data_IF_716212424537
#
_entry.id   IF_716212424537
#
_cell.length_a   1.000
_cell.length_b   1.000
_cell.length_c   1.000
_cell.angle_alpha   90.00
_cell.angle_beta   90.00
_cell.angle_gamma   90.00
#
_symmetry.space_group_name_H-M   'P 1'
#
loop_
_entity.id
_entity.type
_entity.pdbx_description
1 polymer ?
#
# COMPACT_ATOMS: atom_id res chain seq x y z
N UNK A 1 -0.01 -39.61 -5.38
CA UNK A 1 -0.67 -38.44 -6.54
C UNK A 1 -1.17 -37.56 -5.62
N UNK A 2 -0.10 -36.32 -5.44
CA UNK A 2 -0.62 -35.23 -5.24
C UNK A 2 -0.67 -33.92 -5.97
N UNK A 3 -2.17 -33.70 -6.41
CA UNK A 3 -2.10 -32.21 -7.25
C UNK A 3 -1.99 -31.74 -6.73
N UNK A 4 -0.71 -30.91 -7.03
CA UNK A 4 -0.58 -29.61 -6.99
C UNK A 4 -1.52 -28.25 -7.45
N UNK A 5 -2.53 -28.28 -7.13
CA UNK A 5 -3.30 -26.98 -7.85
C UNK A 5 -2.11 -25.79 -7.79
N UNK A 6 -1.33 -25.43 -9.01
CA UNK A 6 -0.80 -24.20 -8.58
C UNK A 6 -1.72 -23.14 -9.25
N UNK A 7 -1.72 -22.60 -8.36
CA UNK A 7 -2.93 -21.64 -8.57
C UNK A 7 -2.08 -20.37 -9.28
N UNK A 8 -1.98 -20.21 -10.51
CA UNK A 8 -1.26 -19.50 -12.08
C UNK A 8 -1.71 -18.11 -11.21
N UNK A 9 -0.98 -17.54 -10.65
CA UNK A 9 -0.71 -15.75 -10.43
C UNK A 9 -0.23 -15.38 -11.58
N UNK A 10 -1.29 -14.39 -11.90
CA UNK A 10 -0.89 -13.46 -13.32
C UNK A 10 0.39 -12.91 -13.31
N UNK A 11 1.26 -13.12 -14.49
CA UNK A 11 2.48 -11.99 -14.35
C UNK A 11 2.31 -10.38 -14.20
N UNK A 12 3.30 -9.79 -14.09
CA UNK A 12 3.36 -8.14 -13.50
C UNK A 12 2.82 -7.81 -15.50
N UNK A 13 2.84 -8.69 -16.32
CA UNK A 13 2.62 -8.07 -17.92
C UNK A 13 1.40 -8.43 -18.19
N UNK A 14 1.16 -9.45 -17.88
CA UNK A 14 -0.23 -10.19 -17.95
C UNK A 14 -1.14 -9.18 -16.89
N UNK A 15 -1.00 -8.22 -16.22
CA UNK A 15 -1.69 -7.76 -15.76
C UNK A 15 -1.92 -6.85 -15.76
N UNK A 16 -1.14 -5.86 -16.49
CA UNK A 16 -0.81 -4.27 -16.82
C UNK A 16 -1.52 -4.57 -18.53
N UNK A 17 -1.55 -5.88 -19.24
CA UNK A 17 -2.26 -5.87 -20.22
C UNK A 17 -3.86 -5.77 -20.11
N UNK A 18 -4.28 -6.82 -19.09
CA UNK A 18 -5.68 -7.17 -18.90
C UNK A 18 -6.56 -5.79 -18.21
N UNK A 19 -5.76 -4.66 -17.68
CA UNK A 19 -6.24 -3.70 -16.83
C UNK A 19 -6.61 -2.69 -18.40
N UNK A 20 -5.88 -2.54 -19.48
CA UNK A 20 -6.60 -1.87 -20.61
C UNK A 20 -7.78 -2.40 -21.26
N UNK A 21 -8.08 -3.93 -20.88
CA UNK A 21 -9.68 -4.69 -21.18
C UNK A 21 -10.54 -4.15 -20.39
N UNK A 22 -10.02 -4.17 -18.96
CA UNK A 22 -11.11 -3.80 -17.80
C UNK A 22 -11.70 -2.35 -17.69
N UNK A 23 -11.23 -1.34 -18.25
CA UNK A 23 -11.68 -0.03 -18.15
C UNK A 23 -13.20 -0.07 -17.84
N UNK A 24 -14.09 -0.93 -18.41
CA UNK A 24 -15.40 -0.22 -18.40
C UNK A 24 -15.81 -1.66 -16.99
N UNK A 25 -15.20 -1.77 -16.12
CA UNK A 25 -15.71 -1.80 -14.48
C UNK A 25 -15.38 -0.98 -14.08
N UNK A 26 -16.51 -0.34 -13.21
CA UNK A 26 -17.01 0.58 -12.34
C UNK A 26 -15.82 0.98 -11.41
N UNK A 27 -15.52 -0.62 -10.62
CA UNK A 27 -14.68 -0.72 -9.44
C UNK A 27 -13.05 -0.34 -9.84
N UNK A 28 -13.08 -1.07 -10.92
CA UNK A 28 -11.27 -1.34 -11.76
C UNK A 28 -11.37 0.92 -12.31
N UNK A 29 -12.30 1.74 -12.71
CA UNK A 29 -12.15 2.65 -12.96
C UNK A 29 -12.11 3.80 -11.86
N UNK A 30 -12.45 3.52 -10.42
CA UNK A 30 -12.37 4.14 -9.57
C UNK A 30 -11.02 3.90 -8.92
N UNK A 31 -10.53 2.87 -8.85
CA UNK A 31 -9.05 2.36 -8.83
C UNK A 31 -8.17 3.02 -9.43
N UNK A 32 -8.31 3.07 -10.82
CA UNK A 32 -7.34 3.73 -11.59
C UNK A 32 -7.32 5.74 -11.60
N UNK A 33 -8.35 5.96 -11.00
CA UNK A 33 -8.94 7.46 -10.87
C UNK A 33 -7.90 7.69 -9.59
N UNK A 34 -8.48 6.66 -8.98
CA UNK A 34 -7.55 7.18 -7.02
C UNK A 34 -6.16 7.24 -7.21
N UNK A 35 -5.49 5.98 -7.93
CA UNK A 35 -4.32 5.99 -7.76
C UNK A 35 -3.81 7.51 -9.08
N UNK A 36 -4.44 7.94 -9.65
CA UNK A 36 -3.63 9.00 -10.52
C UNK A 36 -3.47 10.38 -9.39
N UNK A 37 -4.81 10.54 -8.83
CA UNK A 37 -4.63 11.22 -7.46
C UNK A 37 -3.60 10.99 -6.53
N UNK A 38 -3.11 9.92 -6.03
CA UNK A 38 -2.18 9.60 -5.29
C UNK A 38 -0.93 9.51 -5.83
N UNK A 39 -0.40 9.22 -6.70
CA UNK A 39 0.94 9.51 -7.50
C UNK A 39 1.70 10.49 -7.46
N UNK A 40 0.58 11.65 -7.97
CA UNK A 40 0.86 13.28 -8.22
C UNK A 40 1.31 14.07 -6.81
N UNK A 41 1.08 13.03 -5.60
CA UNK A 41 1.02 13.42 -4.25
C UNK A 41 1.83 12.54 -3.50
N UNK A 42 2.47 11.80 -4.36
CA UNK A 42 3.28 10.61 -3.70
C UNK A 42 4.71 11.44 -3.13
N UNK A 43 5.59 11.65 -2.46
CA UNK A 43 6.77 12.04 -1.63
C UNK A 43 6.85 13.39 -2.74
N UNK A 44 6.54 14.95 -2.11
CA UNK A 44 6.20 15.87 -3.03
C UNK A 44 7.60 16.52 -2.67
N UNK A 45 7.99 16.46 -2.10
CA UNK A 45 9.48 17.05 -1.74
C UNK A 45 10.76 16.00 -2.41
N UNK A 46 10.58 15.55 -3.20
CA UNK A 46 11.79 14.49 -3.41
C UNK A 46 11.41 14.46 -5.43
N UNK A 47 12.82 15.20 -6.17
CA UNK A 47 12.54 15.46 -7.05
C UNK A 47 12.13 14.09 -8.27
N UNK A 48 11.90 13.24 -8.16
CA UNK A 48 12.27 11.63 -8.63
C UNK A 48 10.57 11.81 -8.64
N UNK A 49 9.60 12.33 -7.94
CA UNK A 49 8.38 12.05 -7.59
C UNK A 49 7.55 13.03 -7.98
N UNK A 50 8.38 14.34 -8.27
CA UNK A 50 7.64 15.38 -8.29
C UNK A 50 7.24 15.10 -9.90
N UNK A 51 6.17 16.90 -10.22
CA UNK A 51 5.33 16.95 -11.77
C UNK A 51 6.85 16.08 -12.54
N UNK A 52 6.34 15.04 -13.45
CA UNK A 52 7.21 14.42 -14.67
C UNK A 52 8.43 14.10 -14.26
N UNK A 53 8.51 13.72 -12.60
CA UNK A 53 9.87 12.77 -12.07
C UNK A 53 9.99 11.27 -12.79
N UNK A 54 11.02 10.95 -12.80
CA UNK A 54 11.11 9.76 -13.74
C UNK A 54 10.40 8.39 -12.83
N UNK A 55 9.92 8.65 -11.12
CA UNK A 55 9.48 7.33 -10.80
C UNK A 55 7.96 7.67 -10.90
N UNK A 56 7.10 8.75 -11.57
CA UNK A 56 5.69 8.42 -11.44
C UNK A 56 5.27 7.55 -12.14
N UNK A 57 5.99 7.64 -13.88
CA UNK A 57 5.66 6.01 -14.55
C UNK A 57 5.25 5.20 -14.10
N UNK A 58 6.70 4.57 -13.51
CA UNK A 58 6.74 2.97 -12.80
C UNK A 58 6.02 3.04 -12.04
N UNK A 59 5.86 3.94 -10.65
CA UNK A 59 4.82 4.02 -9.79
C UNK A 59 3.61 3.39 -10.20
N UNK A 60 3.00 4.33 -11.48
CA UNK A 60 1.47 4.23 -11.92
C UNK A 60 1.52 2.83 -12.11
N UNK A 61 2.14 2.09 -13.07
CA UNK A 61 1.71 0.88 -13.70
C UNK A 61 2.15 0.27 -12.32
N UNK A 62 3.01 0.07 -11.59
CA UNK A 62 2.90 -1.26 -10.20
C UNK A 62 1.60 -1.19 -9.41
N UNK A 63 1.53 0.21 -9.43
CA UNK A 63 0.24 0.49 -8.74
C UNK A 63 -1.06 -0.12 -9.20
N UNK A 64 -0.98 -0.13 -10.48
CA UNK A 64 -2.25 0.12 -11.41
C UNK A 64 -1.74 -1.78 -11.63
N UNK A 65 -1.06 -2.28 -11.45
CA UNK A 65 -1.14 -3.97 -11.54
C UNK A 65 -1.37 -4.78 -10.21
N UNK A 66 -0.70 -3.95 -8.69
CA UNK A 66 -1.44 -4.39 -7.57
C UNK A 66 -2.45 -4.03 -7.51
N UNK A 67 -3.50 -3.04 -8.06
CA UNK A 67 -5.23 -3.26 -7.86
C UNK A 67 -5.63 -4.17 -8.56
N UNK A 68 -5.24 -4.61 -9.62
CA UNK A 68 -5.76 -5.84 -10.19
C UNK A 68 -5.04 -7.08 -10.12
N UNK A 69 -4.62 -7.48 -9.10
CA UNK A 69 -3.61 -8.61 -8.84
C UNK A 69 -5.13 -9.19 -7.53
N UNK A 70 -5.11 -10.66 -7.10
CA UNK A 70 -5.70 -11.54 -6.06
C UNK A 70 -5.03 -11.07 -4.87
N UNK A 71 -3.87 -9.99 -5.07
CA UNK A 71 -3.55 -9.63 -3.21
C UNK A 71 -4.08 -9.01 -2.96
N UNK A 72 -4.94 -7.75 -3.47
CA UNK A 72 -5.79 -6.91 -2.82
C UNK A 72 -7.22 -6.50 -3.63
N UNK A 73 -8.56 -5.62 -3.22
CA UNK A 73 -9.27 -5.92 -3.82
C UNK A 73 -8.99 -4.35 -4.27
N UNK A 74 -8.72 -3.83 -5.76
CA UNK A 74 -8.42 -2.78 -6.08
C UNK A 74 -7.68 -2.00 -4.83
N UNK A 75 -7.47 -0.62 -5.42
CA UNK A 75 -6.41 0.47 -4.73
C UNK A 75 -7.12 0.86 -3.19
N UNK A 76 -5.78 0.72 -2.60
CA UNK A 76 -6.15 1.33 -1.05
C UNK A 76 -5.03 2.82 -1.06
N UNK A 77 -5.49 4.16 -0.94
CA UNK A 77 -5.02 5.34 -0.40
C UNK A 77 -3.83 4.54 0.74
N UNK A 78 -2.30 4.90 0.69
CA UNK A 78 -0.95 4.14 1.28
C UNK A 78 -0.42 3.34 0.82
N UNK A 79 -0.86 2.45 -0.14
CA UNK A 79 -0.47 1.81 -1.01
C UNK A 79 1.26 2.94 -2.28
N UNK A 80 0.65 3.77 -2.38
CA UNK A 80 1.23 4.91 -3.21
C UNK A 80 2.64 5.13 -2.70
N UNK A 81 2.32 5.28 -0.73
CA UNK A 81 3.60 5.59 -0.25
C UNK A 81 4.81 4.08 -0.29
N UNK A 82 4.12 3.24 0.43
CA UNK A 82 5.03 1.58 0.56
C UNK A 82 5.12 1.59 -1.24
N UNK A 83 4.58 1.12 -2.15
CA UNK A 83 5.38 1.29 -3.34
C UNK A 83 6.31 1.81 -3.86
N UNK A 84 6.30 3.48 -3.32
CA UNK A 84 7.03 4.18 -3.92
C UNK A 84 8.34 4.49 -3.56
N UNK A 85 8.27 4.10 -2.00
CA UNK A 85 9.48 3.62 -1.05
C UNK A 85 10.19 2.37 -1.47
N UNK A 86 9.70 1.41 -1.73
CA UNK A 86 10.32 0.30 -2.79
C UNK A 86 11.01 0.07 -3.61
N UNK A 87 10.46 1.40 -4.64
CA UNK A 87 11.05 1.63 -5.85
C UNK A 87 11.91 2.24 -5.96
N UNK A 88 11.91 3.09 -4.35
CA UNK A 88 12.89 4.28 -4.04
C UNK A 88 14.14 3.44 -3.84
N UNK A 89 14.11 2.67 -2.84
CA UNK A 89 15.15 1.93 -2.38
C UNK A 89 15.73 1.14 -3.24
N UNK A 90 14.79 0.50 -4.13
CA UNK A 90 15.48 -0.49 -4.99
C UNK A 90 16.39 0.25 -6.27
N UNK A 91 16.05 1.95 -6.65
CA UNK A 91 16.74 2.24 -7.45
C UNK A 91 17.88 2.90 -6.77
N UNK A 92 17.70 3.01 -5.76
CA UNK A 92 19.13 3.94 -4.83
C UNK A 92 20.21 2.27 -4.89
N UNK A 93 19.81 1.16 -4.66
CA UNK A 93 20.40 -0.22 -4.32
C UNK A 93 21.31 -0.56 -5.76
N UNK A 94 20.68 -0.28 -6.78
CA UNK A 94 20.98 -1.11 -7.92
C UNK A 94 21.91 0.14 -8.69
N UNK A 95 21.89 1.39 -8.47
CA UNK A 95 22.31 2.50 -9.09
C UNK A 95 21.87 2.73 -10.35
N UNK A 96 20.84 1.93 -11.16
CA UNK A 96 20.38 1.91 -12.57
C UNK A 96 19.10 2.50 -12.33
N UNK A 97 18.60 3.01 -14.16
CA UNK A 97 17.63 3.55 -13.99
C UNK A 97 16.74 2.33 -14.10
N UNK A 98 14.97 2.84 -13.66
CA UNK A 98 13.96 1.97 -13.49
C UNK A 98 14.21 0.87 -15.12
N UNK A 99 13.86 -0.34 -14.90
CA UNK A 99 13.80 -0.98 -16.36
C UNK A 99 12.56 -1.90 -15.68
N UNK A 100 12.14 -2.64 -16.93
CA UNK A 100 11.03 -3.10 -16.98
C UNK A 100 11.04 -4.40 -15.70
N UNK A 101 12.28 -5.16 -16.26
CA UNK A 101 12.53 -6.17 -14.96
C UNK A 101 12.90 -5.85 -13.57
N UNK A 102 12.74 -4.67 -13.33
CA UNK A 102 12.96 -3.48 -12.23
C UNK A 102 11.72 -3.52 -11.04
N UNK A 103 10.93 -3.02 -12.50
CA UNK A 103 9.23 -2.10 -12.19
C UNK A 103 8.65 -3.99 -11.70
N UNK A 104 8.86 -5.09 -12.34
CA UNK A 104 8.39 -6.47 -12.17
C UNK A 104 8.70 -7.00 -10.86
N UNK A 105 10.39 -6.56 -10.16
CA UNK A 105 10.83 -6.95 -8.89
C UNK A 105 10.21 -6.00 -7.83
N UNK A 106 10.08 -5.24 -8.38
CA UNK A 106 9.45 -4.08 -7.38
C UNK A 106 8.03 -4.29 -6.63
N UNK A 107 6.90 -5.11 -8.19
CA UNK A 107 5.48 -5.36 -8.01
C UNK A 107 6.09 -6.73 -7.00
N UNK A 108 6.80 -7.51 -7.29
CA UNK A 108 7.00 -8.89 -7.09
C UNK A 108 6.91 -8.99 -5.15
N UNK A 109 8.12 -7.80 -4.96
CA UNK A 109 8.05 -7.25 -3.45
C UNK A 109 6.97 -6.61 -2.68
N UNK A 110 6.60 -5.21 -3.43
CA UNK A 110 5.09 -5.05 -2.88
C UNK A 110 4.30 -5.91 -2.77
N UNK A 111 3.90 -6.84 -3.58
CA UNK A 111 2.34 -7.56 -3.63
C UNK A 111 2.99 -9.16 -2.03
N UNK A 112 4.07 -9.58 -2.30
CA UNK A 112 4.44 -10.06 -1.01
C UNK A 112 4.54 -9.42 0.66
N UNK A 113 5.61 -8.34 0.93
CA UNK A 113 4.78 -7.14 1.35
C UNK A 113 3.07 -7.15 1.69
N UNK A 114 2.36 -6.82 1.06
CA UNK A 114 1.04 -6.91 1.44
C UNK A 114 0.46 -8.20 1.74
N UNK A 115 0.91 -9.46 1.04
CA UNK A 115 0.42 -10.36 1.34
C UNK A 115 0.64 -11.28 3.06
N UNK A 116 1.90 -10.95 3.05
CA UNK A 116 2.79 -11.69 4.32
C UNK A 116 2.72 -10.91 5.44
N UNK A 117 3.04 -9.38 5.27
CA UNK A 117 3.87 -8.70 6.59
C UNK A 117 2.47 -7.66 6.34
N UNK A 118 2.03 -7.84 5.52
CA UNK A 118 1.39 -5.82 6.17
C UNK A 118 -0.07 -6.45 5.96
N UNK A 119 -0.58 -7.80 6.20
CA UNK A 119 -1.53 -8.56 6.03
C UNK A 119 -2.98 -7.52 7.01
N UNK A 120 -4.31 -7.17 5.87
CA UNK A 120 -5.18 -6.75 7.35
C UNK A 120 -5.30 -5.33 7.07
N UNK A 121 -4.40 -4.63 7.16
CA UNK A 121 -4.13 -3.32 6.33
C UNK A 121 -4.87 -2.62 5.11
N UNK A 122 -5.16 -3.34 4.48
CA UNK A 122 -5.66 -3.09 2.90
C UNK A 122 -7.07 -4.17 2.96
N UNK A 123 -7.81 -3.71 1.84
CA UNK A 123 -8.56 -4.47 1.29
C UNK A 123 -8.13 -5.94 0.69
N UNK A 124 -9.10 -7.08 1.25
CA UNK A 124 -8.20 -7.98 0.66
C UNK A 124 -9.40 -9.12 -0.06
N UNK A 125 -8.53 -9.09 -1.19
CA UNK A 125 -9.79 -10.35 -2.22
C UNK A 125 -11.00 -11.45 -1.67
N UNK A 126 -12.18 -10.89 -2.48
CA UNK A 126 -13.25 -12.00 -1.79
C UNK A 126 -12.50 -13.68 -2.02
N UNK A 127 -11.77 -13.82 -2.64
CA UNK A 127 -11.14 -15.47 -2.60
C UNK A 127 -10.20 -15.58 -1.42
N UNK A 128 -9.84 -14.59 -0.64
CA UNK A 128 -9.04 -15.24 0.39
C UNK A 128 -9.57 -14.27 1.80
N UNK A 129 -10.88 -13.89 1.78
CA UNK A 129 -11.51 -13.61 2.59
C UNK A 129 -11.65 -15.04 3.45
N UNK A 130 -12.00 -14.51 5.27
CA UNK A 130 -12.37 -15.71 6.09
C UNK A 130 -13.00 -14.61 7.49
N UNK A 131 -13.49 -15.35 8.13
CA UNK A 131 -14.18 -14.52 9.19
C UNK A 131 -13.11 -14.10 10.23
N UNK A 132 -11.66 -14.02 9.97
CA UNK A 132 -10.52 -13.38 10.86
C UNK A 132 -9.76 -12.70 10.02
N UNK A 133 -10.43 -12.73 8.50
CA UNK A 133 -9.52 -11.62 7.61
C UNK A 133 -10.61 -10.90 7.07
N UNK A 134 -11.69 -9.92 7.84
CA UNK A 134 -12.05 -8.97 7.43
C UNK A 134 -11.46 -7.95 7.21
N UNK A 135 -12.03 -7.07 5.92
CA UNK A 135 -11.49 -5.84 5.40
C UNK A 135 -11.03 -4.93 6.75
N UNK A 136 -9.71 -4.36 6.57
CA UNK A 136 -8.86 -3.49 7.86
C UNK A 136 -8.84 -4.27 9.57
N UNK A 137 -8.89 -5.37 9.32
CA UNK A 137 -9.08 -5.63 10.67
C UNK A 137 -8.28 -6.07 11.14
N UNK A 138 -6.79 -5.61 10.66
CA UNK A 138 -5.45 -5.58 11.66
C UNK A 138 -5.12 -3.86 11.71
N UNK A 139 -5.84 -3.42 10.75
CA UNK A 139 -5.68 -1.38 11.03
C UNK A 139 -6.71 -1.44 12.13
N UNK A 140 -7.64 -2.18 12.00
CA UNK A 140 -8.79 -1.78 13.39
C UNK A 140 -8.34 -2.33 14.96
N UNK A 141 -7.99 -3.43 14.88
CA UNK A 141 -7.21 -3.97 15.86
C UNK A 141 -5.70 -2.76 16.78
N UNK A 142 -5.36 -2.63 14.96
CA UNK A 142 -3.70 -1.51 15.62
C UNK A 142 -4.30 -0.44 16.52
N UNK A 143 -4.93 0.15 15.35
CA UNK A 143 -5.79 1.42 15.91
C UNK A 143 -6.13 1.06 17.47
N UNK A 144 -7.23 0.43 18.13
CA UNK A 144 -7.21 0.27 19.36
C UNK A 144 -6.44 -0.37 20.27
N UNK A 145 -4.88 -0.79 20.31
CA UNK A 145 -4.22 -1.14 20.60
C UNK A 145 -3.36 0.43 21.45
N UNK A 146 -2.94 1.21 19.82
CA UNK A 146 -2.49 2.59 19.90
C UNK A 146 -3.47 3.10 20.86
N UNK A 147 -4.61 3.26 21.02
CA UNK A 147 -5.47 4.39 22.11
C UNK A 147 -5.48 4.01 23.42
N UNK A 148 -5.58 2.50 23.10
CA UNK A 148 -5.04 1.84 24.57
C UNK A 148 -3.57 2.02 25.44
N UNK A 149 -2.41 1.89 24.60
CA UNK A 149 -1.59 2.43 25.07
C UNK A 149 -1.33 3.95 24.91
N UNK A 150 -1.72 4.87 24.80
CA UNK A 150 -2.08 6.19 24.69
C UNK A 150 -2.46 6.69 25.79
N UNK A 151 -3.46 5.80 26.26
CA UNK A 151 -4.65 6.37 27.76
C UNK A 151 -3.66 6.07 28.72
N UNK A 152 -2.86 5.11 28.96
CA UNK A 152 -2.15 4.01 29.85
C UNK A 152 -0.99 4.93 30.17
N UNK A 153 0.14 5.60 28.99
CA UNK A 153 1.48 6.22 28.90
C UNK A 153 1.21 7.23 28.64
N UNK A 154 0.02 7.87 28.22
CA UNK A 154 -0.15 9.64 27.83
C UNK A 154 -1.77 9.56 28.83
N UNK A 155 -1.51 9.37 29.59
CA UNK A 155 -2.96 10.06 30.68
C UNK A 155 -2.92 10.72 30.44
N UNK A 156 -2.58 12.53 30.25
CA UNK A 156 -2.62 13.74 30.14
C UNK A 156 -3.40 14.19 28.71
N UNK A 157 -2.54 13.38 27.54
CA UNK A 157 -2.85 13.16 26.17
C UNK A 157 -4.15 12.94 26.24
N UNK A 158 -4.38 11.28 26.55
CA UNK A 158 -5.72 10.86 26.22
C UNK A 158 -6.30 11.63 26.49
N UNK A 159 -6.61 12.30 27.98
CA UNK A 159 -7.96 13.17 28.50
C UNK A 159 -7.53 14.34 27.50
N UNK A 160 -7.09 15.15 26.93
CA UNK A 160 -7.14 16.00 26.63
C UNK A 160 -7.56 15.75 25.43
N UNK A 161 -6.93 15.26 24.75
CA UNK A 161 -7.82 14.58 22.86
C UNK A 161 -9.50 14.27 23.64
N UNK A 162 -9.76 13.42 24.58
CA UNK A 162 -10.82 13.19 24.60
C UNK A 162 -11.74 14.36 25.20
N UNK A 163 -11.39 15.31 26.06
CA UNK A 163 -12.43 16.36 25.87
C UNK A 163 -12.80 17.34 24.88
N UNK A 164 -11.97 17.15 24.01
CA UNK A 164 -11.93 17.59 22.67
C UNK A 164 -12.95 16.59 21.65
N UNK A 165 -13.06 16.02 21.79
CA UNK A 165 -14.15 14.41 20.83
C UNK A 165 -13.16 14.27 20.06
N UNK A 166 -11.93 14.51 20.36
CA UNK A 166 -11.13 13.53 19.50
C UNK A 166 -10.55 12.26 20.11
N UNK A 167 -10.01 11.18 19.21
CA UNK A 167 -9.02 10.15 19.43
C UNK A 167 -7.59 9.93 18.73
N UNK A 168 -6.65 9.37 18.95
CA UNK A 168 -5.30 9.17 18.19
C UNK A 168 -6.09 8.17 17.01
N UNK A 169 -7.16 7.36 17.19
CA UNK A 169 -7.74 7.09 15.80
C UNK A 169 -8.23 7.78 14.63
N UNK A 170 -8.12 8.85 14.85
CA UNK A 170 -8.73 9.52 13.76
C UNK A 170 -7.73 10.22 13.12
N UNK A 171 -6.60 10.58 13.27
CA UNK A 171 -5.27 10.82 12.49
C UNK A 171 -3.89 9.85 12.59
N UNK A 172 -4.17 8.79 13.01
CA UNK A 172 -2.74 7.58 12.77
C UNK A 172 -3.28 6.64 11.82
N UNK A 173 -4.67 6.12 11.22
CA UNK A 173 -4.68 5.46 10.51
C UNK A 173 -3.74 5.19 9.08
N UNK A 174 -3.49 6.62 8.83
CA UNK A 174 -2.47 7.08 8.05
C UNK A 174 -1.01 6.58 7.70
N UNK A 175 -0.71 6.48 9.27
CA UNK A 175 0.44 5.93 9.97
C UNK A 175 0.67 4.41 9.27
N UNK A 176 -0.03 3.11 9.44
CA UNK A 176 -0.83 2.37 9.40
C UNK A 176 -1.02 1.57 7.91
N UNK A 177 -1.48 2.36 7.07
CA UNK A 177 -2.04 2.71 5.87
C UNK A 177 -0.51 2.81 5.25
N UNK A 178 0.22 4.22 5.58
CA UNK A 178 1.71 4.35 4.58
C UNK A 178 2.82 3.20 5.50
N UNK A 179 2.83 2.68 6.16
CA UNK A 179 3.79 1.63 7.11
C UNK A 179 4.75 2.57 7.25
N UNK A 180 4.20 3.14 7.93
CA UNK A 180 4.97 4.70 8.56
C UNK A 180 5.97 5.57 7.84
N UNK A 181 5.72 5.20 6.42
CA UNK A 181 6.27 5.86 5.52
C UNK A 181 6.17 7.37 5.32
N UNK A 182 7.04 7.98 5.49
CA UNK A 182 6.89 9.64 5.35
C UNK A 182 6.11 10.03 6.73
N UNK A 183 5.99 9.16 7.93
CA UNK A 183 5.85 9.69 9.18
C UNK A 183 7.22 9.78 10.34
N UNK A 184 8.03 8.46 9.73
CA UNK A 184 9.09 8.29 10.56
C UNK A 184 10.28 8.36 9.83
N UNK A 185 11.16 8.92 10.30
CA UNK A 185 12.47 9.35 8.90
C UNK A 185 12.79 7.42 8.20
N UNK A 186 13.21 7.60 7.10
CA UNK A 186 13.60 6.55 6.37
C UNK A 186 14.61 6.01 6.85
N UNK A 187 15.71 5.85 7.78
CA UNK A 187 16.42 4.76 8.79
C UNK A 187 15.81 3.65 9.68
N UNK A 188 14.87 4.33 9.82
CA UNK A 188 13.66 4.00 11.11
C UNK A 188 12.87 2.88 10.54
N UNK A 189 12.15 3.26 9.47
CA UNK A 189 11.48 2.54 8.37
C UNK A 189 12.42 1.06 7.67
N UNK A 190 13.54 1.43 7.50
CA UNK A 190 14.27 -0.10 7.19
C UNK A 190 14.79 -0.89 7.91
N UNK A 191 14.46 -0.47 8.97
CA UNK A 191 14.38 -1.61 10.36
C UNK A 191 13.61 -2.43 10.79
#
# INVERSE_FOLDING_TARGET
NISSSESSSKSYEALSEDLMIQKNDTSVAQSLKQIELDVTRTFPNDKDFVHNGRMIPPLRRILQALSASDAVKGYTQGMNFLVGFLLKQQTMMMQMPTSSASEAECYSLSKTFIEHVWTGYYFISEKKKSEENADWFALKRDLKVLDEKTKRLFPRLHETLSANGFSVTFFCPRWFLCAFIGVLPDEVVKK
#
